data_IF_929768718423
#
_entry.id   IF_929768718423
#
_cell.length_a   1.000
_cell.length_b   1.000
_cell.length_c   1.000
_cell.angle_alpha   90.00
_cell.angle_beta   90.00
_cell.angle_gamma   90.00
#
_symmetry.space_group_name_H-M   'P 1'
#
loop_
_entity.id
_entity.type
_entity.pdbx_description
1 polymer ?
#
# COMPACT_ATOMS: atom_id res chain seq x y z
N UNK A 1 -0.48 -14.01 -11.13
CA UNK A 1 -0.13 -15.00 -9.86
C UNK A 1 -0.36 -15.95 -10.69
N UNK A 2 -1.29 -16.45 -11.36
CA UNK A 2 -1.73 -18.14 -11.75
C UNK A 2 -1.01 -18.65 -12.74
N UNK A 3 -0.77 -17.76 -13.59
CA UNK A 3 0.59 -18.18 -14.97
C UNK A 3 2.10 -17.62 -14.73
N UNK A 4 2.36 -16.77 -14.57
CA UNK A 4 3.41 -16.15 -13.91
C UNK A 4 4.32 -15.77 -13.37
N UNK A 5 3.88 -16.22 -11.63
CA UNK A 5 4.26 -16.28 -10.48
C UNK A 5 5.38 -15.35 -10.24
N UNK A 6 5.97 -15.50 -9.64
CA UNK A 6 7.18 -14.09 -8.81
C UNK A 6 7.68 -12.98 -10.03
N UNK A 7 8.03 -13.85 -11.13
CA UNK A 7 8.84 -12.89 -12.35
C UNK A 7 7.52 -12.26 -12.51
N UNK A 8 5.98 -12.58 -12.80
CA UNK A 8 5.33 -11.50 -13.98
C UNK A 8 4.83 -10.71 -12.63
N UNK A 9 4.80 -11.10 -11.54
CA UNK A 9 4.15 -9.85 -10.60
C UNK A 9 5.32 -9.22 -10.11
N UNK A 10 6.73 -9.41 -10.44
CA UNK A 10 7.85 -8.26 -10.33
C UNK A 10 7.79 -7.07 -11.39
N UNK A 11 7.61 -7.77 -12.76
CA UNK A 11 7.45 -6.86 -13.94
C UNK A 11 6.32 -5.81 -14.33
N UNK A 12 5.67 -6.70 -13.83
CA UNK A 12 3.51 -5.86 -13.44
C UNK A 12 3.80 -4.74 -12.40
N UNK A 13 4.65 -5.14 -11.52
CA UNK A 13 4.82 -4.12 -10.17
C UNK A 13 5.43 -2.89 -10.70
N UNK A 14 6.47 -3.10 -11.05
CA UNK A 14 7.60 -1.99 -11.84
C UNK A 14 6.90 -1.33 -12.64
N UNK A 15 5.87 -1.27 -13.66
CA UNK A 15 4.71 -0.39 -14.27
C UNK A 15 3.87 0.23 -13.03
N UNK A 16 3.02 -0.59 -12.95
CA UNK A 16 2.13 0.02 -11.59
C UNK A 16 3.03 0.99 -10.78
N UNK A 17 4.07 0.72 -10.08
CA UNK A 17 4.53 1.63 -9.29
C UNK A 17 4.82 2.97 -10.32
N UNK A 18 5.15 3.14 -11.33
CA UNK A 18 5.59 4.58 -12.32
C UNK A 18 4.13 5.07 -12.36
N UNK A 19 3.06 4.26 -12.62
CA UNK A 19 1.38 4.75 -12.91
C UNK A 19 1.30 5.53 -11.78
N UNK A 20 1.71 4.96 -10.62
CA UNK A 20 1.00 5.32 -8.95
C UNK A 20 1.66 6.46 -8.53
N UNK A 21 3.27 6.50 -9.00
CA UNK A 21 3.41 7.81 -8.73
C UNK A 21 3.61 8.99 -9.42
N UNK A 22 3.19 8.98 -10.82
CA UNK A 22 2.71 9.65 -11.76
C UNK A 22 1.41 10.39 -11.54
N UNK A 23 0.34 9.57 -11.00
CA UNK A 23 -0.86 9.76 -10.64
C UNK A 23 -1.24 10.62 -9.46
N UNK A 24 -0.43 10.03 -8.09
CA UNK A 24 -0.19 10.82 -7.47
C UNK A 24 0.22 12.20 -7.20
N UNK A 25 1.59 12.25 -8.20
CA UNK A 25 2.25 13.93 -8.49
C UNK A 25 1.20 14.87 -8.93
N UNK A 26 0.32 13.94 -10.36
CA UNK A 26 -0.46 15.13 -11.07
C UNK A 26 -1.67 15.69 -10.57
N UNK A 27 -2.42 14.74 -9.52
CA UNK A 27 -3.58 15.25 -9.03
C UNK A 27 -3.70 16.34 -8.08
N UNK A 28 -2.70 16.27 -7.05
CA UNK A 28 -2.49 17.16 -6.09
C UNK A 28 -1.98 18.71 -7.33
N UNK A 29 -0.94 18.38 -8.24
CA UNK A 29 -0.55 20.16 -9.09
C UNK A 29 -1.70 20.84 -9.55
N UNK A 30 -2.69 19.58 -10.19
CA UNK A 30 -4.17 19.68 -10.40
C UNK A 30 -4.95 20.74 -10.11
N UNK A 31 -5.10 20.36 -8.60
CA UNK A 31 -5.71 20.93 -7.46
C UNK A 31 -5.09 22.44 -7.17
N UNK A 32 -3.79 22.44 -7.21
CA UNK A 32 -3.03 23.47 -7.03
C UNK A 32 -3.15 24.45 -8.09
N UNK A 33 -3.17 24.24 -8.95
CA UNK A 33 -3.78 24.90 -10.53
C UNK A 33 -4.94 25.54 -10.50
N UNK A 34 -5.76 24.37 -10.09
CA UNK A 34 -7.21 24.40 -10.42
C UNK A 34 -8.13 26.25 -8.97
N UNK A 35 -7.12 26.08 -8.00
CA UNK A 35 -7.15 26.92 -6.77
C UNK A 35 -6.48 28.35 -6.88
N UNK A 36 -6.13 28.20 -8.25
CA UNK A 36 -5.16 29.37 -8.16
C UNK A 36 -3.71 29.06 -7.65
N UNK A 37 -2.45 28.59 -7.80
CA UNK A 37 -1.45 28.17 -7.07
C UNK A 37 -1.60 27.60 -5.75
N UNK A 38 0.12 27.60 -5.41
CA UNK A 38 0.39 27.02 -3.51
C UNK A 38 -0.24 27.90 -2.53
N UNK A 39 0.23 29.04 -3.27
CA UNK A 39 0.04 29.99 -1.57
C UNK A 39 -1.48 29.90 -1.31
N UNK A 40 -3.04 29.94 -2.19
CA UNK A 40 -4.19 30.04 -2.69
C UNK A 40 -4.65 28.91 -1.82
N UNK A 41 -4.08 27.76 -2.38
CA UNK A 41 -4.22 26.75 -2.02
C UNK A 41 -4.03 25.98 -0.08
N UNK A 42 -2.88 27.19 0.43
CA UNK A 42 -2.36 26.76 1.65
C UNK A 42 -3.42 27.88 2.47
N UNK A 43 -3.84 29.09 1.89
CA UNK A 43 -4.31 29.94 2.45
C UNK A 43 -5.84 29.28 2.90
N UNK A 44 -6.38 28.38 1.68
CA UNK A 44 -7.45 28.12 1.54
C UNK A 44 -8.00 26.88 2.22
N UNK A 45 -6.58 26.04 2.47
CA UNK A 45 -6.25 24.90 3.56
C UNK A 45 -6.86 25.60 5.17
N UNK A 46 -5.88 26.39 5.27
CA UNK A 46 -6.09 27.33 6.38
C UNK A 46 -7.58 28.11 6.72
N UNK A 47 -8.00 28.19 5.99
CA UNK A 47 -9.42 29.04 6.03
C UNK A 47 -10.72 27.72 6.70
N UNK A 48 -10.78 26.37 6.27
CA UNK A 48 -10.87 25.36 6.30
C UNK A 48 -10.26 24.75 7.94
N UNK A 49 -9.33 24.82 8.14
CA UNK A 49 -9.24 23.99 9.36
C UNK A 49 -7.63 24.85 9.68
N UNK A 50 -7.13 25.86 10.43
CA UNK A 50 -5.70 26.19 10.97
C UNK A 50 -5.15 25.09 11.45
N UNK A 51 -5.84 24.32 12.02
CA UNK A 51 -4.80 23.63 12.57
C UNK A 51 -4.24 22.12 11.76
N UNK A 52 -4.71 22.32 10.97
CA UNK A 52 -4.16 21.38 9.34
C UNK A 52 -2.65 21.74 9.28
N UNK A 53 -2.67 22.74 9.20
CA UNK A 53 -1.11 23.24 8.91
C UNK A 53 0.23 22.90 10.04
N UNK A 54 -0.58 22.43 11.61
CA UNK A 54 0.25 21.86 12.43
C UNK A 54 0.21 20.25 12.82
N UNK A 55 1.42 19.72 12.40
CA UNK A 55 0.86 18.49 12.65
C UNK A 55 0.88 18.01 13.48
N UNK A 56 1.63 18.70 14.89
CA UNK A 56 1.95 18.01 16.21
C UNK A 56 0.74 18.53 17.17
N UNK A 57 -0.44 19.34 16.68
CA UNK A 57 -1.58 19.92 17.47
C UNK A 57 -2.31 19.11 17.21
N UNK A 58 -2.95 18.59 18.71
CA UNK A 58 -4.03 17.26 19.20
C UNK A 58 -3.17 16.23 19.52
N UNK A 59 -1.94 15.93 19.44
CA UNK A 59 -1.18 15.00 19.61
C UNK A 59 -0.83 14.83 20.63
N UNK A 60 -0.76 13.23 21.03
CA UNK A 60 0.12 13.29 22.95
C UNK A 60 0.98 12.47 22.50
N UNK A 61 2.61 12.62 23.18
CA UNK A 61 3.34 11.97 22.84
C UNK A 61 3.50 10.03 22.64
N UNK A 62 2.56 9.57 23.08
CA UNK A 62 2.00 8.17 22.62
C UNK A 62 1.89 7.75 21.30
N UNK A 63 0.46 9.67 20.91
CA UNK A 63 0.01 9.08 19.55
C UNK A 63 1.35 9.23 18.70
N UNK A 64 1.74 10.11 18.52
CA UNK A 64 3.12 10.12 17.65
C UNK A 64 4.24 8.86 17.85
N UNK A 65 4.53 8.44 18.76
CA UNK A 65 5.19 7.55 19.20
C UNK A 65 4.71 6.16 18.17
N UNK A 66 3.37 6.19 18.15
CA UNK A 66 2.45 4.92 17.69
C UNK A 66 2.07 5.01 16.33
N UNK A 67 1.90 6.51 15.59
CA UNK A 67 2.35 6.52 14.48
C UNK A 67 3.54 6.27 13.69
N UNK A 68 4.58 6.66 14.47
CA UNK A 68 5.95 6.29 14.04
C UNK A 68 6.62 4.91 13.93
N UNK A 69 5.67 3.98 14.97
CA UNK A 69 5.85 2.40 15.31
C UNK A 69 5.44 1.59 13.62
N UNK A 70 4.54 2.21 12.97
CA UNK A 70 3.94 2.18 11.75
C UNK A 70 4.80 1.25 10.89
N UNK A 71 6.19 2.06 10.86
CA UNK A 71 7.36 1.99 10.43
C UNK A 71 8.32 0.54 10.57
N UNK A 72 7.92 0.17 12.09
CA UNK A 72 8.72 -0.99 12.59
C UNK A 72 7.84 -2.56 11.86
N UNK A 73 6.26 -2.24 12.08
CA UNK A 73 5.62 -3.06 11.30
C UNK A 73 5.95 -3.78 9.96
N UNK A 74 7.22 -3.20 9.05
CA UNK A 74 7.65 -3.05 7.87
C UNK A 74 8.35 -4.94 8.35
N UNK A 75 9.07 -5.01 9.03
CA UNK A 75 10.23 -5.85 9.51
C UNK A 75 8.96 -7.23 9.93
N UNK A 76 7.89 -7.44 10.14
CA UNK A 76 6.73 -8.46 9.88
C UNK A 76 5.76 -9.04 8.61
N UNK A 77 6.02 -8.32 7.43
CA UNK A 77 5.20 -8.04 6.26
C UNK A 77 6.40 -9.15 5.83
N UNK A 78 5.03 -10.88 5.33
CA UNK A 78 6.08 -11.47 4.54
C UNK A 78 6.35 -11.03 3.39
N UNK A 79 4.93 -10.34 2.70
CA UNK A 79 5.50 -10.07 1.32
C UNK A 79 6.69 -8.91 0.72
N UNK A 80 6.72 -7.98 1.97
CA UNK A 80 7.58 -7.33 1.76
C UNK A 80 9.31 -8.40 2.13
N UNK A 81 9.35 -9.11 2.79
CA UNK A 81 10.57 -9.81 3.39
C UNK A 81 11.09 -10.74 1.89
N UNK A 82 10.12 -11.64 1.22
CA UNK A 82 9.95 -11.87 0.59
C UNK A 82 11.20 -11.71 -0.80
N UNK A 83 11.04 -10.27 -1.26
CA UNK A 83 11.33 -9.34 -2.21
C UNK A 83 12.85 -9.44 -1.80
N UNK A 84 13.45 -9.23 -0.61
CA UNK A 84 14.69 -9.09 0.05
C UNK A 84 15.48 -10.60 -0.02
N UNK A 85 14.71 -11.61 -0.06
CA UNK A 85 15.19 -13.05 0.02
C UNK A 85 15.21 -12.90 -1.56
N UNK A 86 14.44 -12.94 -2.58
CA UNK A 86 14.79 -13.30 -3.80
C UNK A 86 15.27 -12.06 -5.18
N UNK A 87 16.51 -11.46 -3.89
CA UNK A 87 17.68 -10.28 -4.61
C UNK A 87 18.68 -11.49 -4.81
N UNK A 88 19.33 -11.13 -6.01
CA UNK A 88 20.10 -12.01 -6.86
C UNK A 88 21.52 -12.16 -5.97
N UNK A 89 21.66 -10.82 -5.38
CA UNK A 89 22.86 -11.20 -4.22
C UNK A 89 22.68 -9.82 -3.25
N UNK A 90 23.62 -9.34 -2.19
CA UNK A 90 23.60 -8.24 -1.50
C UNK A 90 23.86 -6.52 -2.21
N UNK A 91 24.94 -7.22 -2.87
CA UNK A 91 25.47 -5.89 -3.50
C UNK A 91 24.46 -5.33 -4.48
N UNK A 92 23.50 -5.60 -4.66
CA UNK A 92 22.49 -4.86 -5.10
C UNK A 92 21.34 -3.88 -4.38
N UNK A 93 21.64 -4.00 -2.70
CA UNK A 93 20.63 -3.84 -1.54
C UNK A 93 20.73 -1.91 -1.91
N UNK A 94 21.50 -1.28 -1.58
CA UNK A 94 21.88 0.24 -1.75
C UNK A 94 21.35 0.45 -3.23
N UNK A 95 21.40 0.12 -4.36
CA UNK A 95 20.66 0.74 -5.16
C UNK A 95 19.14 0.29 -5.07
N UNK A 96 18.80 -0.69 -4.91
CA UNK A 96 17.59 -0.66 -4.33
C UNK A 96 16.83 -0.05 -3.56
N UNK A 97 17.43 -0.09 -2.51
CA UNK A 97 17.10 1.13 -1.26
C UNK A 97 16.84 2.18 -2.01
N UNK A 98 18.11 2.82 -2.43
CA UNK A 98 17.85 4.55 -3.14
C UNK A 98 16.70 4.48 -3.82
N UNK A 99 16.43 3.39 -5.22
CA UNK A 99 15.45 3.64 -5.73
C UNK A 99 14.13 3.88 -5.14
N UNK A 100 13.89 2.99 -4.44
CA UNK A 100 12.48 2.48 -3.22
C UNK A 100 12.71 3.78 -2.24
N UNK A 101 13.82 4.76 -1.81
CA UNK A 101 13.27 5.54 -0.91
C UNK A 101 13.14 7.31 -1.63
N UNK A 102 13.75 7.33 -2.93
CA UNK A 102 13.08 8.42 -3.79
C UNK A 102 11.81 8.04 -4.15
N UNK A 103 11.16 6.68 -4.64
CA UNK A 103 9.65 6.32 -5.07
C UNK A 103 8.49 6.65 -3.69
N UNK A 104 9.07 5.78 -2.58
CA UNK A 104 8.32 6.56 -1.31
C UNK A 104 8.28 7.72 -0.95
N UNK A 105 9.35 8.64 -1.25
CA UNK A 105 8.91 10.33 -0.96
C UNK A 105 8.21 10.81 -1.78
N UNK A 106 8.11 10.69 -2.96
CA UNK A 106 7.52 11.20 -3.83
C UNK A 106 5.93 10.98 -4.03
N UNK A 107 5.90 9.36 -3.91
CA UNK A 107 4.30 8.84 -3.80
C UNK A 107 3.87 9.28 -2.66
N UNK A 108 4.86 9.08 -1.18
CA UNK A 108 4.09 9.90 -0.14
C UNK A 108 3.64 10.94 0.20
N UNK A 109 4.45 11.82 -0.66
CA UNK A 109 4.37 13.51 -0.49
C UNK A 109 3.20 13.96 -1.57
N UNK A 110 2.92 13.04 -2.53
CA UNK A 110 1.88 13.10 -3.45
C UNK A 110 0.46 12.52 -2.81
N UNK A 111 0.20 11.78 -1.69
CA UNK A 111 -0.58 11.52 -0.97
C UNK A 111 -0.96 11.98 -0.32
N UNK A 112 -0.07 12.70 0.54
CA UNK A 112 -0.49 13.61 1.52
C UNK A 112 -0.59 14.86 1.27
N UNK A 113 -0.19 15.53 0.24
CA UNK A 113 -0.94 16.43 -0.56
C UNK A 113 -2.20 16.35 -1.40
N UNK A 114 -2.27 15.53 -1.98
CA UNK A 114 -3.73 15.09 -2.37
C UNK A 114 -4.72 15.22 -1.76
N UNK A 115 -4.71 14.58 -0.46
CA UNK A 115 -5.58 14.77 0.92
C UNK A 115 -5.46 16.34 1.35
N UNK A 116 -4.58 16.96 1.72
CA UNK A 116 -4.63 18.21 2.17
C UNK A 116 -4.89 19.39 0.87
N UNK A 117 -4.39 19.29 0.16
CA UNK A 117 -5.18 20.26 -0.85
C UNK A 117 -6.84 19.23 -1.28
N UNK A 118 -7.03 18.63 -1.44
CA UNK A 118 -8.33 18.00 -1.85
C UNK A 118 -9.36 18.37 -0.74
N UNK A 119 -9.10 18.77 1.05
CA UNK A 119 -9.98 19.44 1.80
C UNK A 119 -9.88 21.16 1.69
N UNK A 120 -9.06 21.52 0.78
CA UNK A 120 -9.41 23.19 0.11
C UNK A 120 -10.04 23.01 -1.19
N UNK A 121 -10.29 21.76 -2.05
CA UNK A 121 -10.53 21.98 -3.22
C UNK A 121 -12.63 21.55 -2.79
N UNK A 122 -12.34 20.96 -1.85
CA UNK A 122 -13.76 20.16 -1.62
C UNK A 122 -14.63 21.39 -0.66
N UNK A 123 -13.90 22.21 -0.44
CA UNK A 123 -14.27 22.95 0.63
C UNK A 123 -14.94 24.63 -0.23
N UNK A 124 -14.05 24.50 -1.28
CA UNK A 124 -14.61 25.07 -2.55
C UNK A 124 -15.46 24.66 -3.36
N UNK A 125 -16.34 23.53 -3.40
CA UNK A 125 -16.83 22.68 -4.35
C UNK A 125 -17.81 21.90 -3.09
N UNK A 126 -18.51 22.44 -2.12
CA UNK A 126 -19.56 21.40 -1.35
C UNK A 126 -20.12 20.55 -1.96
N UNK A 127 -20.55 20.70 -2.82
CA UNK A 127 -21.79 19.50 -3.32
C UNK A 127 -21.04 18.13 -3.60
N UNK A 128 -19.60 18.44 -3.87
CA UNK A 128 -18.64 17.37 -4.25
C UNK A 128 -18.00 16.63 -2.64
N UNK A 129 -17.97 17.60 -1.75
CA UNK A 129 -17.88 17.45 -0.13
C UNK A 129 -18.36 16.31 0.08
N UNK A 130 -19.82 16.91 -0.02
CA UNK A 130 -20.64 15.18 0.20
C UNK A 130 -19.70 14.01 0.31
N UNK A 131 -20.17 13.54 -1.12
CA UNK A 131 -19.73 12.32 -1.09
C UNK A 131 -18.23 12.05 -0.68
N UNK A 132 -17.19 12.84 -0.59
CA UNK A 132 -16.04 12.62 0.16
C UNK A 132 -16.01 12.56 2.10
N UNK A 133 -17.28 13.41 2.51
CA UNK A 133 -17.91 13.52 4.14
C UNK A 133 -18.58 12.14 4.44
N UNK A 134 -19.19 11.36 3.75
CA UNK A 134 -19.53 9.79 3.46
C UNK A 134 -18.23 9.17 3.53
N UNK A 135 -17.56 8.97 2.78
CA UNK A 135 -15.94 8.23 2.31
C UNK A 135 -15.24 8.98 1.97
N UNK A 136 -13.96 9.09 3.22
CA UNK A 136 -12.68 9.82 2.54
C UNK A 136 -11.76 9.38 1.86
N UNK A 137 -12.32 7.89 1.28
CA UNK A 137 -11.38 7.34 0.28
C UNK A 137 -11.54 7.30 -1.15
N UNK A 138 -12.78 7.89 -1.17
CA UNK A 138 -13.26 8.41 -2.46
C UNK A 138 -12.30 10.32 -2.72
N UNK A 139 -11.59 10.40 -2.25
CA UNK A 139 -11.10 11.87 -2.74
C UNK A 139 -10.13 12.29 -4.02
N UNK A 140 -9.17 10.73 -3.66
CA UNK A 140 -8.69 10.92 -5.52
C UNK A 140 -9.14 10.25 -6.21
N UNK A 141 -10.37 9.68 -6.53
CA UNK A 141 -11.20 9.20 -7.02
C UNK A 141 -12.39 10.79 -8.14
N UNK A 142 -12.72 10.92 -6.86
CA UNK A 142 -13.61 12.77 -7.21
C UNK A 142 -12.44 13.67 -7.73
N UNK A 143 -11.73 13.96 -7.38
CA UNK A 143 -10.31 14.92 -8.16
C UNK A 143 -10.22 14.59 -9.73
N UNK A 144 -9.92 13.10 -9.62
CA UNK A 144 -9.49 12.39 -10.84
C UNK A 144 -10.39 12.68 -11.57
N UNK A 145 -12.11 12.53 -11.46
CA UNK A 145 -13.16 12.59 -12.51
C UNK A 145 -13.62 14.11 -12.62
N UNK A 146 -13.52 14.81 -11.72
CA UNK A 146 -13.73 16.31 -11.75
C UNK A 146 -12.56 17.03 -12.23
N UNK A 147 -11.69 17.26 -11.83
CA UNK A 147 -10.19 18.23 -12.91
C UNK A 147 -9.81 17.84 -13.75
N UNK A 148 -9.87 16.63 -14.66
CA UNK A 148 -9.48 15.92 -15.89
C UNK A 148 -10.40 15.26 -16.77
N UNK A 149 -9.77 15.96 -18.16
CA UNK A 149 -10.69 15.15 -18.93
C UNK A 149 -10.88 13.91 -18.72
N UNK A 150 -12.25 13.25 -19.75
CA UNK A 150 -12.08 11.24 -18.99
C UNK A 150 -11.23 10.53 -19.51
N UNK A 151 -10.25 10.76 -20.51
CA UNK A 151 -9.24 10.18 -21.15
C UNK A 151 -8.01 9.90 -19.77
N UNK A 152 -7.14 11.30 -19.84
CA UNK A 152 -6.65 11.87 -18.23
C UNK A 152 -7.14 10.70 -16.99
N UNK A 153 -8.00 11.47 -16.71
CA UNK A 153 -9.34 10.77 -15.60
C UNK A 153 -9.41 9.22 -15.76
N UNK A 154 -9.37 8.80 -16.59
CA UNK A 154 -9.22 7.10 -17.01
C UNK A 154 -7.87 6.33 -16.45
N UNK A 155 -6.96 7.02 -16.88
CA UNK A 155 -5.44 6.68 -16.77
C UNK A 155 -5.15 7.18 -14.96
N UNK A 156 -5.48 7.88 -14.50
CA UNK A 156 -5.46 8.39 -12.86
C UNK A 156 -6.41 7.13 -12.39
N UNK A 157 -7.52 6.72 -12.51
CA UNK A 157 -8.15 5.61 -12.10
C UNK A 157 -8.02 4.38 -11.80
N UNK A 158 -6.66 4.20 -13.17
CA UNK A 158 -6.12 2.91 -13.30
C UNK A 158 -5.21 3.06 -12.64
N UNK A 159 -4.38 4.11 -11.93
CA UNK A 159 -3.37 4.23 -11.41
C UNK A 159 -3.98 3.40 -10.22
N UNK A 160 -5.01 3.56 -9.07
CA UNK A 160 -5.55 3.09 -8.04
C UNK A 160 -6.00 1.75 -8.09
N UNK A 161 -6.34 0.86 -9.32
CA UNK A 161 -6.17 -0.57 -9.72
C UNK A 161 -5.38 -0.71 -9.76
N UNK A 162 -4.16 -0.22 -10.35
CA UNK A 162 -2.52 -0.87 -10.83
C UNK A 162 -1.87 -0.72 -8.89
N UNK A 163 -2.34 -0.05 -7.81
CA UNK A 163 -2.03 -0.21 -6.57
C UNK A 163 -3.06 -1.26 -5.53
N UNK A 164 -3.77 -1.45 -6.04
CA UNK A 164 -4.32 -2.42 -5.58
C UNK A 164 -4.07 -4.35 -6.39
N UNK A 165 -3.64 -4.22 -7.49
CA UNK A 165 -3.79 -5.50 -8.05
C UNK A 165 -2.17 -5.62 -8.07
N UNK A 166 -0.77 -4.64 -7.56
CA UNK A 166 0.56 -4.73 -7.09
C UNK A 166 0.38 -5.49 -6.07
N UNK A 167 -0.40 -5.10 -4.43
CA UNK A 167 -0.39 -5.24 -3.46
C UNK A 167 -1.43 -6.69 -3.64
N UNK A 168 -2.27 -6.88 -3.89
CA UNK A 168 -3.16 -8.20 -4.34
C UNK A 168 -2.04 -9.23 -4.91
N UNK A 169 -1.51 -9.16 -6.14
CA UNK A 169 -0.94 -10.10 -6.81
C UNK A 169 0.15 -10.45 -5.57
N UNK A 170 1.23 -9.16 -4.64
CA UNK A 170 2.17 -9.96 -3.77
C UNK A 170 1.06 -10.94 -2.78
N UNK A 171 0.41 -10.64 -1.93
CA UNK A 171 -0.19 -11.33 -1.07
C UNK A 171 -0.98 -12.64 -1.36
N UNK A 172 -0.96 -12.58 -2.83
CA UNK A 172 -1.65 -13.74 -3.02
C UNK A 172 -0.69 -15.07 -3.34
N UNK A 173 0.58 -14.39 -3.86
CA UNK A 173 1.69 -15.00 -3.87
C UNK A 173 1.86 -16.02 -2.52
N UNK A 174 2.43 -14.69 -1.83
CA UNK A 174 2.78 -15.33 -0.48
C UNK A 174 1.65 -16.18 0.43
N UNK A 175 0.58 -16.36 -0.04
CA UNK A 175 -0.41 -16.76 0.96
C UNK A 175 -0.28 -18.15 0.29
N UNK A 176 -0.24 -18.37 -1.40
CA UNK A 176 -0.32 -19.37 -2.06
C UNK A 176 1.29 -20.63 -1.61
N UNK A 177 2.06 -19.69 -1.73
CA UNK A 177 3.57 -20.36 -1.02
C UNK A 177 3.51 -21.02 0.10
N UNK A 178 3.52 -20.28 1.17
CA UNK A 178 2.96 -20.37 2.57
C UNK A 178 1.94 -21.86 2.47
N UNK A 179 0.94 -21.95 2.25
CA UNK A 179 0.04 -22.95 2.38
C UNK A 179 0.39 -24.09 1.67
N UNK A 180 1.34 -23.89 0.42
CA UNK A 180 1.56 -25.22 -0.40
C UNK A 180 3.01 -25.47 0.12
N UNK A 181 3.65 -24.79 0.47
CA UNK A 181 5.29 -25.27 0.45
C UNK A 181 5.23 -25.37 1.93
N UNK A 182 5.07 -24.51 2.96
CA UNK A 182 5.36 -24.64 4.60
C UNK A 182 3.67 -25.49 4.86
N UNK A 183 2.71 -26.09 4.54
CA UNK A 183 1.77 -26.56 5.03
C UNK A 183 1.56 -27.94 4.20
N UNK A 184 1.51 -27.59 3.33
CA UNK A 184 1.27 -28.97 2.46
C UNK A 184 2.34 -30.07 2.41
N UNK A 185 3.37 -29.54 1.80
CA UNK A 185 4.22 -29.95 1.64
C UNK A 185 5.00 -31.09 2.64
N UNK A 186 4.90 -29.52 3.68
CA UNK A 186 5.88 -30.13 5.08
C UNK A 186 4.54 -31.16 6.05
N UNK A 187 3.22 -31.09 5.95
CA UNK A 187 2.28 -31.80 6.63
C UNK A 187 1.89 -32.68 5.98
N UNK A 188 1.81 -32.82 4.97
CA UNK A 188 0.39 -33.53 4.34
C UNK A 188 1.39 -34.35 2.93
N UNK A 189 2.12 -33.58 2.12
CA UNK A 189 2.91 -35.02 1.14
C UNK A 189 4.07 -34.11 0.95
N UNK A 190 5.31 -34.95 1.90
CA UNK A 190 6.66 -34.22 2.03
C UNK A 190 7.34 -34.92 0.78
N UNK A 191 6.96 -35.56 0.02
CA UNK A 191 7.39 -36.00 -1.49
C UNK A 191 6.69 -35.15 -2.60
N UNK A 192 5.70 -34.74 -2.09
CA UNK A 192 4.93 -34.05 -3.44
C UNK A 192 5.83 -33.47 -4.42
N UNK A 193 5.74 -33.79 -5.87
CA UNK A 193 5.95 -33.96 -7.11
C UNK A 193 5.91 -32.16 -7.36
N UNK A 194 6.83 -31.68 -8.25
CA UNK A 194 6.82 -30.09 -8.63
C UNK A 194 5.42 -30.07 -9.16
N UNK A 195 5.08 -30.59 -10.27
CA UNK A 195 3.89 -30.48 -10.93
C UNK A 195 2.52 -30.78 -10.04
N UNK A 196 2.97 -31.26 -9.32
CA UNK A 196 2.01 -31.04 -8.17
C UNK A 196 1.40 -29.98 -6.76
N UNK A 197 2.80 -29.35 -6.74
CA UNK A 197 2.80 -28.46 -5.89
C UNK A 197 2.71 -27.09 -6.57
N UNK A 198 2.73 -26.71 -8.13
CA UNK A 198 2.22 -26.14 -8.87
C UNK A 198 0.84 -25.74 -8.40
N UNK A 199 0.26 -27.50 -9.02
CA UNK A 199 -1.15 -27.34 -9.08
C UNK A 199 -2.08 -26.61 -7.81
N UNK A 200 -1.40 -27.14 -6.78
CA UNK A 200 -1.87 -26.94 -5.12
C UNK A 200 -1.94 -25.41 -5.00
N UNK A 201 -0.61 -24.63 -5.82
CA UNK A 201 -0.41 -23.53 -5.64
C UNK A 201 -1.13 -22.61 -6.23
N UNK A 202 -1.93 -22.90 -7.31
CA UNK A 202 -2.94 -22.60 -8.16
C UNK A 202 -4.35 -22.35 -7.54
N UNK A 203 -4.63 -23.90 -7.08
CA UNK A 203 -6.41 -24.13 -6.39
C UNK A 203 -6.03 -22.81 -5.11
N UNK A 204 -5.07 -23.07 -4.12
CA UNK A 204 -5.05 -22.15 -3.16
C UNK A 204 -5.21 -19.98 -3.15
N UNK A 205 -4.49 -20.26 -4.72
CA UNK A 205 -4.98 -18.82 -4.72
C UNK A 205 -6.35 -18.70 -4.92
N UNK A 206 -7.30 -19.57 -5.70
CA UNK A 206 -8.30 -19.09 -5.98
C UNK A 206 -9.40 -19.32 -4.99
N UNK A 207 -8.92 -20.34 -3.67
CA UNK A 207 -9.30 -20.39 -2.57
C UNK A 207 -9.15 -19.10 -1.81
N UNK A 208 -7.99 -19.03 -1.28
CA UNK A 208 -7.90 -17.44 -0.98
C UNK A 208 -8.39 -16.28 -1.54
N UNK A 209 -8.70 -16.16 -2.88
CA UNK A 209 -9.25 -15.31 -3.45
C UNK A 209 -10.91 -14.57 -3.10
N UNK A 210 -10.99 -16.45 -3.26
CA UNK A 210 -13.01 -16.64 -3.08
C UNK A 210 -13.15 -16.09 -1.48
N UNK A 211 -11.90 -16.48 -0.60
CA UNK A 211 -12.98 -16.17 0.85
C UNK A 211 -12.26 -14.34 1.14
N UNK A 212 -11.22 -14.02 0.38
CA UNK A 212 -11.15 -12.42 0.25
C UNK A 212 -12.51 -11.61 -0.03
N UNK A 213 -13.15 -12.09 -1.31
CA UNK A 213 -14.24 -11.60 -1.34
C UNK A 213 -15.63 -11.35 -0.58
N UNK A 214 -15.55 -12.58 0.30
CA UNK A 214 -16.66 -13.19 1.00
C UNK A 214 -16.15 -11.91 1.90
N UNK A 215 -15.17 -11.44 2.26
CA UNK A 215 -14.89 -10.70 3.59
C UNK A 215 -15.02 -9.01 3.11
N UNK A 216 -14.72 -8.77 1.79
CA UNK A 216 -14.78 -7.65 1.03
C UNK A 216 -16.38 -7.05 0.65
N UNK A 217 -17.42 -8.15 0.68
CA UNK A 217 -18.88 -7.85 0.75
C UNK A 217 -19.80 -7.13 1.82
N UNK A 218 -18.64 -6.55 2.50
CA UNK A 218 -19.10 -5.97 3.88
C UNK A 218 -19.13 -4.71 3.06
N UNK A 219 -19.71 -3.22 3.04
CA UNK A 219 -19.32 -2.11 2.72
C UNK A 219 -19.28 -1.29 3.98
N UNK A 220 -19.26 -1.75 5.18
CA UNK A 220 -18.58 -1.05 6.71
C UNK A 220 -16.76 -1.20 6.38
N UNK A 221 -16.63 -1.93 5.81
CA UNK A 221 -14.91 -2.26 5.79
C UNK A 221 -14.17 -1.10 5.36
N UNK A 222 -13.56 -0.26 6.02
CA UNK A 222 -12.62 0.67 4.89
C UNK A 222 -11.49 0.35 5.09
N UNK A 223 -10.53 0.47 3.99
CA UNK A 223 -8.96 -0.18 3.80
C UNK A 223 -8.39 0.14 4.59
N UNK A 224 -8.09 0.86 5.28
CA UNK A 224 -7.62 1.34 6.19
C UNK A 224 -6.93 0.64 7.22
N UNK A 225 -8.67 0.61 7.94
CA UNK A 225 -8.84 -0.16 8.84
C UNK A 225 -8.78 -1.45 8.70
N UNK A 226 -8.62 -2.23 8.03
CA UNK A 226 -8.41 -3.38 7.43
C UNK A 226 -6.90 -4.28 7.52
N UNK A 227 -6.51 -2.85 6.66
CA UNK A 227 -4.44 -2.76 6.63
C UNK A 227 -4.31 -2.84 8.06
N UNK A 228 -4.40 -1.74 8.70
CA UNK A 228 -4.05 -1.49 10.37
C UNK A 228 -3.89 -2.99 11.04
N UNK A 229 -5.12 -3.15 10.91
CA UNK A 229 -5.17 -4.86 12.01
C UNK A 229 -4.22 -5.90 11.07
N UNK A 230 -4.37 -5.81 9.99
CA UNK A 230 -3.24 -7.23 9.52
C UNK A 230 -1.78 -6.34 9.64
N UNK A 231 -1.73 -5.39 9.36
CA UNK A 231 -0.11 -5.05 9.67
C UNK A 231 0.29 -4.87 11.21
N UNK A 232 -0.53 -4.58 12.04
CA UNK A 232 -0.21 -4.35 13.41
C UNK A 232 -0.39 -6.15 13.84
N UNK A 233 -0.89 -6.70 13.48
CA UNK A 233 -0.74 -8.28 13.54
C UNK A 233 0.28 -8.99 13.25
N UNK A 234 1.17 -9.03 12.00
CA UNK A 234 2.42 -9.44 11.24
C UNK A 234 3.25 -8.79 12.18
N UNK A 235 3.08 -7.29 12.03
CA UNK A 235 4.36 -6.59 12.65
C UNK A 235 4.90 -6.89 13.95
N UNK A 236 3.79 -7.00 14.51
CA UNK A 236 3.76 -7.57 15.80
C UNK A 236 4.35 -8.69 16.63
N UNK A 237 3.35 -9.52 15.76
CA UNK A 237 3.96 -11.39 15.59
C UNK A 237 5.38 -11.49 15.05
N UNK A 238 5.96 -10.95 14.05
CA UNK A 238 7.15 -11.36 12.87
C UNK A 238 7.98 -10.08 13.20
N UNK A 239 8.22 -8.54 13.62
CA UNK A 239 8.73 -8.07 13.83
C UNK A 239 10.14 -7.68 14.64
N UNK A 240 9.74 -8.12 15.95
CA UNK A 240 10.68 -8.35 17.09
C UNK A 240 11.86 -9.16 16.68
N UNK A 241 11.05 -10.43 15.91
CA UNK A 241 12.07 -11.62 15.93
C UNK A 241 13.18 -11.34 14.73
N UNK A 242 12.82 -10.88 13.75
CA UNK A 242 13.32 -10.36 12.72
C UNK A 242 14.35 -9.40 12.88
N UNK A 243 14.23 -8.65 13.69
CA UNK A 243 15.09 -7.51 14.12
C UNK A 243 15.75 -7.95 15.20
N UNK A 244 15.40 -8.95 16.12
CA UNK A 244 16.36 -9.28 16.56
C UNK A 244 17.23 -10.50 16.30
N UNK A 245 16.84 -10.85 15.28
CA UNK A 245 18.01 -11.91 14.53
C UNK A 245 18.77 -11.21 13.93
N UNK A 246 18.98 -10.11 13.29
CA UNK A 246 19.60 -9.16 12.50
C UNK A 246 20.57 -8.34 13.81
N UNK A 247 20.33 -8.11 14.34
CA UNK A 247 20.70 -6.98 15.52
C UNK A 247 21.72 -7.80 16.55
N UNK A 248 21.12 -9.11 17.44
CA UNK A 248 21.90 -9.55 18.58
C UNK A 248 21.96 -10.96 17.96
N UNK A 249 23.30 -11.50 18.00
CA UNK A 249 23.77 -12.65 18.10
C UNK A 249 23.60 -14.03 18.89
N UNK A 250 22.71 -13.83 20.27
CA UNK A 250 22.87 -14.47 21.18
C UNK A 250 20.78 -15.22 20.40
N UNK A 251 20.56 -14.71 19.62
CA UNK A 251 19.14 -15.51 18.63
C UNK A 251 19.81 -16.49 17.78
N UNK A 252 19.37 -17.65 18.59
CA UNK A 252 19.79 -19.22 18.08
C UNK A 252 17.97 -20.06 17.44
N UNK A 253 18.50 -20.19 16.91
CA UNK A 253 17.00 -21.82 16.36
C UNK A 253 16.85 -22.22 17.47
N UNK A 254 17.29 -22.34 18.11
CA UNK A 254 16.46 -23.50 19.39
C UNK A 254 15.87 -22.79 20.40
#
# INVERSE_FOLDING_TARGET
>A
VFLGGFLAVSWTDTIQAAMMCLALIIAPVAVMIDLGGFSATVEQVRSVDPTHLNMLQGQTFIGVISLLAWGLGYFGQPHILVRFMAAKNASVMPRACKISMIWLIFSLSGAVAAGFFGSAFFSAHPDLGKAVAENHERVFMILSTTLFNPWIGGILLSAILAAVMSTLSCQLLVCSSVLTEDFYRAFIRPHAAQRELVWIGRLTVVAVSAVAILIATDPNNLVLSLVSYAWGGFGASFGPIIILSLLWKGVTRN
#
